data_IF_861613917129
#
_entry.id   IF_861613917129
#
_cell.length_a   1.000
_cell.length_b   1.000
_cell.length_c   1.000
_cell.angle_alpha   90.00
_cell.angle_beta   90.00
_cell.angle_gamma   90.00
#
_symmetry.space_group_name_H-M   'P 1'
#
loop_
_entity.id
_entity.type
_entity.pdbx_description
1 polymer ?
#
# COMPACT_ATOMS: atom_id res chain seq x y z
N UNK A 1 -7.32 1.70 -14.99
CA UNK A 1 -7.96 2.46 -15.98
C UNK A 1 -8.21 4.21 -14.26
N UNK A 2 -7.89 5.17 -14.13
CA UNK A 2 -8.02 6.20 -13.48
C UNK A 2 -8.64 7.33 -13.91
N UNK A 3 -9.20 8.34 -12.92
CA UNK A 3 -9.74 9.79 -14.32
C UNK A 3 -9.32 10.79 -13.07
N UNK A 4 -8.95 11.99 -13.58
CA UNK A 4 -8.41 13.22 -12.64
C UNK A 4 -10.26 14.11 -12.99
N UNK A 5 -10.37 14.22 -11.68
CA UNK A 5 -12.04 15.10 -11.27
C UNK A 5 -11.41 16.50 -11.11
N UNK A 6 -11.26 17.02 -11.70
CA UNK A 6 -10.98 18.37 -11.44
C UNK A 6 -12.15 19.52 -11.65
N UNK A 7 -12.48 20.49 -10.73
CA UNK A 7 -13.48 21.17 -10.52
C UNK A 7 -12.74 22.64 -10.41
N UNK A 8 -12.94 23.29 -11.57
CA UNK A 8 -12.31 24.97 -11.47
C UNK A 8 -12.88 25.84 -11.04
N UNK A 9 -12.34 26.99 -9.92
CA UNK A 9 -12.60 28.20 -9.78
C UNK A 9 -13.38 28.99 -10.43
N UNK A 10 -13.40 30.13 -9.97
CA UNK A 10 -13.57 31.03 -11.13
C UNK A 10 -12.53 32.15 -11.97
N UNK A 11 -11.14 31.77 -11.66
CA UNK A 11 -9.81 31.60 -11.70
C UNK A 11 -9.27 30.75 -12.26
N UNK A 12 -10.08 30.03 -13.13
CA UNK A 12 -9.88 28.92 -13.82
C UNK A 12 -8.64 29.19 -15.02
N UNK A 13 -8.08 30.37 -15.70
CA UNK A 13 -6.98 30.83 -16.28
C UNK A 13 -5.47 30.78 -15.43
N UNK A 14 -5.72 30.62 -14.05
CA UNK A 14 -4.05 30.47 -13.32
C UNK A 14 -3.59 29.31 -13.22
N UNK A 15 -4.64 27.97 -13.11
CA UNK A 15 -4.68 26.73 -13.13
C UNK A 15 -4.42 25.87 -14.09
N UNK A 16 -3.61 24.86 -14.14
CA UNK A 16 -3.09 23.68 -15.09
C UNK A 16 -2.48 22.32 -14.26
N UNK A 17 -2.89 21.01 -15.47
CA UNK A 17 -2.52 20.45 -14.60
C UNK A 17 -1.61 19.38 -16.00
N UNK A 18 -0.45 18.63 -15.54
CA UNK A 18 0.74 18.22 -16.58
C UNK A 18 0.58 16.76 -15.46
N UNK A 19 0.73 15.50 -16.20
CA UNK A 19 0.59 13.80 -16.13
C UNK A 19 1.77 13.92 -17.47
N UNK A 20 3.03 13.65 -16.46
CA UNK A 20 4.24 12.72 -16.33
C UNK A 20 4.43 11.53 -16.58
N UNK A 21 5.46 10.52 -17.34
CA UNK A 21 5.94 8.99 -17.24
C UNK A 21 7.56 9.46 -16.23
N UNK A 22 7.53 8.34 -15.48
CA UNK A 22 8.85 7.70 -14.88
C UNK A 22 9.82 8.31 -15.39
N UNK A 23 10.41 9.47 -16.28
CA UNK A 23 11.40 9.71 -17.17
C UNK A 23 10.76 11.26 -17.25
N UNK A 24 10.31 11.43 -17.07
CA UNK A 24 10.08 13.14 -16.64
C UNK A 24 9.26 13.64 -17.53
N UNK A 25 8.69 12.87 -18.99
CA UNK A 25 8.02 13.10 -20.38
C UNK A 25 7.07 13.61 -19.83
N UNK A 26 6.21 14.44 -20.43
CA UNK A 26 4.83 14.71 -20.64
C UNK A 26 4.13 13.92 -21.55
N UNK A 27 3.27 13.62 -20.66
CA UNK A 27 2.10 12.64 -21.41
C UNK A 27 0.80 13.38 -21.71
N UNK A 28 0.55 14.45 -20.60
CA UNK A 28 -0.70 14.99 -20.94
C UNK A 28 -0.67 16.29 -19.93
N UNK A 29 -1.27 17.54 -20.79
CA UNK A 29 -1.53 18.85 -20.27
C UNK A 29 -2.96 19.17 -20.30
N UNK A 30 -3.47 19.51 -19.18
CA UNK A 30 -4.80 20.40 -19.39
C UNK A 30 -4.71 21.62 -19.04
N UNK A 31 -4.67 22.59 -20.07
CA UNK A 31 -4.52 24.17 -19.71
C UNK A 31 -5.83 24.69 -20.38
N UNK A 32 -6.19 25.87 -20.55
CA UNK A 32 -7.37 27.06 -21.01
C UNK A 32 -8.17 26.87 -20.48
N UNK A 33 -8.53 26.50 -19.64
CA UNK A 33 -9.65 25.81 -18.66
C UNK A 33 -10.85 27.14 -18.36
N UNK A 34 -12.29 26.77 -18.36
CA UNK A 34 -13.68 27.46 -18.60
C UNK A 34 -13.44 27.46 -16.97
N UNK A 35 -13.50 28.70 -16.17
CA UNK A 35 -14.31 28.88 -15.17
C UNK A 35 -15.59 28.43 -14.38
N UNK A 36 -15.51 27.74 -13.15
CA UNK A 36 -16.78 27.07 -12.49
C UNK A 36 -17.09 25.85 -13.08
N UNK A 37 -15.97 25.02 -14.36
CA UNK A 37 -16.17 23.92 -14.88
C UNK A 37 -15.61 22.92 -14.03
N UNK A 38 -16.65 21.36 -14.35
CA UNK A 38 -16.10 20.30 -14.17
C UNK A 38 -15.58 19.02 -15.34
N UNK A 39 -14.15 19.18 -15.08
CA UNK A 39 -13.30 18.25 -16.26
C UNK A 39 -13.59 17.03 -15.90
N UNK A 40 -13.29 15.94 -16.40
CA UNK A 40 -12.99 14.62 -16.23
C UNK A 40 -12.19 13.74 -17.33
N UNK A 41 -11.16 13.94 -16.89
CA UNK A 41 -9.95 13.18 -17.69
C UNK A 41 -9.68 11.60 -17.16
N UNK A 42 -9.82 10.47 -18.31
CA UNK A 42 -9.98 9.30 -18.17
C UNK A 42 -8.48 8.86 -18.79
N UNK A 43 -7.32 8.03 -17.90
CA UNK A 43 -5.98 7.70 -18.19
C UNK A 43 -6.93 5.81 -18.35
N UNK A 44 -5.51 5.12 -19.14
CA UNK A 44 -5.32 3.97 -19.09
C UNK A 44 -3.91 3.56 -19.35
N UNK A 45 -3.12 3.70 -17.93
CA UNK A 45 -1.59 3.64 -18.35
C UNK A 45 -0.83 2.56 -18.47
N UNK A 46 0.29 2.01 -18.79
CA UNK A 46 0.85 1.01 -18.84
C UNK A 46 1.45 1.18 -17.52
N UNK A 47 2.14 -0.32 -17.05
CA UNK A 47 2.72 -0.55 -15.86
C UNK A 47 4.04 0.30 -15.70
N UNK A 48 4.09 1.42 -14.88
CA UNK A 48 5.42 2.49 -14.85
C UNK A 48 4.82 3.21 -13.70
N UNK A 49 6.08 3.95 -13.28
CA UNK A 49 5.81 5.31 -12.23
C UNK A 49 5.53 6.35 -13.16
N UNK A 50 4.68 7.26 -12.18
CA UNK A 50 3.97 8.47 -12.89
C UNK A 50 4.23 9.58 -11.90
N UNK A 51 3.89 10.92 -12.65
CA UNK A 51 3.32 11.98 -11.53
C UNK A 51 2.54 13.09 -12.20
N UNK A 52 1.55 13.34 -11.38
CA UNK A 52 0.60 14.37 -11.69
C UNK A 52 1.06 15.42 -11.07
N UNK A 53 0.98 16.60 -11.66
CA UNK A 53 1.32 18.35 -10.86
C UNK A 53 0.25 19.27 -11.15
N UNK A 54 -0.80 19.56 -10.58
CA UNK A 54 -1.84 20.80 -10.36
C UNK A 54 -0.51 22.30 -9.79
N UNK A 55 -0.94 23.11 -11.00
CA UNK A 55 -0.18 24.08 -11.06
C UNK A 55 -1.27 25.36 -10.66
N UNK A 56 -0.80 25.95 -10.07
CA UNK A 56 -1.32 27.90 -9.95
C UNK A 56 -0.46 28.87 -10.02
N UNK A 57 -1.00 29.82 -10.84
CA UNK A 57 0.25 30.81 -11.39
C UNK A 57 0.19 31.91 -10.18
N UNK A 58 -0.88 32.02 -9.44
CA UNK A 58 -0.67 33.41 -8.65
C UNK A 58 -0.84 32.80 -7.25
N UNK A 59 -0.28 31.41 -6.94
CA UNK A 59 -0.19 30.84 -5.74
C UNK A 59 -1.42 30.68 -3.88
N UNK A 60 -2.30 31.22 -4.71
CA UNK A 60 -3.48 30.63 -3.96
C UNK A 60 -4.36 29.43 -3.76
N UNK A 61 -3.69 28.60 -4.94
CA UNK A 61 -4.74 27.50 -4.92
C UNK A 61 -6.11 27.33 -6.01
N UNK A 62 -6.28 26.52 -5.64
CA UNK A 62 -7.93 26.19 -5.84
C UNK A 62 -8.89 26.72 -4.95
N UNK A 63 -9.04 26.84 -3.80
CA UNK A 63 -9.82 26.97 -2.40
C UNK A 63 -8.93 27.17 -1.39
N UNK A 64 -8.72 28.68 -0.51
CA UNK A 64 -8.81 28.44 0.55
C UNK A 64 -9.22 28.31 1.99
N UNK A 65 -9.23 28.14 2.96
CA UNK A 65 -9.79 27.97 4.04
C UNK A 65 -11.13 29.66 4.40
N UNK A 66 -11.02 30.43 3.83
CA UNK A 66 -11.75 31.17 3.43
C UNK A 66 -12.43 32.13 2.61
N UNK A 67 -12.19 31.47 1.63
CA UNK A 67 -12.97 31.45 0.30
C UNK A 67 -14.59 31.75 0.10
N UNK A 68 -15.21 30.77 0.77
CA UNK A 68 -16.51 30.76 1.05
C UNK A 68 -17.13 32.08 1.69
N UNK A 69 -16.06 32.96 1.99
CA UNK A 69 -16.62 34.45 2.55
C UNK A 69 -16.35 35.53 2.01
N UNK A 70 -15.53 35.31 0.63
CA UNK A 70 -15.41 36.29 -0.19
C UNK A 70 -16.22 36.26 -0.77
N UNK A 71 -16.50 37.66 -1.49
CA UNK A 71 -17.79 37.55 -2.27
C UNK A 71 -17.46 37.66 -4.03
N UNK A 72 -17.96 36.61 -4.55
CA UNK A 72 -17.58 36.48 -5.81
C UNK A 72 -16.40 35.26 -6.16
N UNK A 73 -15.46 35.09 -5.00
CA UNK A 73 -15.35 33.73 -4.87
C UNK A 73 -15.90 32.23 -5.21
N UNK A 74 -15.18 31.48 -5.62
CA UNK A 74 -15.69 30.33 -6.31
C UNK A 74 -14.69 28.87 -5.43
N UNK A 75 -14.68 27.70 -4.71
CA UNK A 75 -14.10 26.54 -4.86
C UNK A 75 -13.84 25.92 -5.31
N UNK A 76 -12.65 25.08 -6.09
CA UNK A 76 -12.86 24.16 -6.96
C UNK A 76 -12.16 23.22 -6.39
N UNK A 77 -11.90 22.43 -6.84
CA UNK A 77 -11.30 20.99 -6.37
C UNK A 77 -10.81 20.18 -7.00
N UNK A 78 -9.54 19.39 -6.91
CA UNK A 78 -8.58 18.15 -8.04
C UNK A 78 -8.53 16.64 -7.16
N UNK A 79 -8.95 16.24 -7.88
CA UNK A 79 -9.29 14.67 -7.17
C UNK A 79 -8.65 13.15 -8.02
N UNK A 80 -8.09 12.16 -7.68
CA UNK A 80 -7.91 11.15 -8.62
C UNK A 80 -8.62 9.99 -8.22
N UNK A 81 -9.47 9.12 -9.00
CA UNK A 81 -10.60 7.92 -8.64
C UNK A 81 -10.23 7.41 -9.73
N UNK A 82 -10.26 6.18 -9.15
CA UNK A 82 -10.14 4.49 -10.15
C UNK A 82 -11.13 4.74 -10.50
N UNK A 83 -11.58 4.31 -11.70
CA UNK A 83 -12.87 3.83 -12.57
C UNK A 83 -13.79 2.96 -12.02
N UNK A 84 -15.00 3.03 -11.23
CA UNK A 84 -15.86 1.87 -10.44
C UNK A 84 -15.47 1.93 -9.28
N UNK A 85 -14.20 2.97 -8.42
CA UNK A 85 -13.85 2.41 -7.55
C UNK A 85 -13.42 3.91 -6.61
N UNK A 86 -12.70 3.53 -5.04
CA UNK A 86 -12.41 4.76 -4.32
C UNK A 86 -12.02 5.85 -4.97
N UNK A 87 -11.52 7.15 -4.15
CA UNK A 87 -10.51 7.40 -4.41
C UNK A 87 -9.02 7.56 -4.20
N UNK A 88 -7.89 8.28 -5.18
CA UNK A 88 -6.42 7.34 -5.44
C UNK A 88 -5.72 8.47 -4.39
N UNK A 89 -6.19 9.83 -4.90
CA UNK A 89 -5.59 10.83 -3.96
C UNK A 89 -7.00 12.25 -4.08
N UNK A 90 -6.69 12.89 -3.24
CA UNK A 90 -7.61 14.47 -2.77
C UNK A 90 -7.03 15.21 -2.56
N UNK A 91 -6.43 16.15 -3.46
CA UNK A 91 -5.30 17.41 -3.66
C UNK A 91 -5.95 18.25 -2.72
N UNK A 92 -5.13 18.99 -1.38
CA UNK A 92 -5.67 20.26 -0.94
C UNK A 92 -6.05 21.22 -1.63
N UNK A 93 -6.98 21.81 -1.39
CA UNK A 93 -7.71 23.20 -1.77
C UNK A 93 -6.29 24.02 -2.01
N UNK A 94 -5.98 24.60 -0.90
CA UNK A 94 -4.99 25.43 -0.47
C UNK A 94 -3.45 24.76 -0.49
N UNK A 95 -2.81 24.55 -1.62
CA UNK A 95 -1.50 23.96 -1.80
C UNK A 95 -0.58 25.22 -2.62
N UNK A 96 -0.66 26.64 -2.73
CA UNK A 96 -0.11 27.62 -3.25
C UNK A 96 0.50 27.40 -4.49
N UNK A 97 1.45 27.74 -4.94
CA UNK A 97 1.99 27.53 -6.73
C UNK A 97 2.00 26.29 -7.52
N UNK A 98 1.89 25.03 -6.27
CA UNK A 98 1.60 23.60 -7.33
C UNK A 98 1.73 22.18 -5.67
N UNK A 99 1.20 21.70 -6.83
CA UNK A 99 1.01 20.70 -5.78
C UNK A 99 1.41 19.25 -6.67
N UNK A 100 2.39 18.25 -6.45
CA UNK A 100 2.83 17.14 -7.06
C UNK A 100 2.27 15.85 -6.55
N UNK A 101 1.54 14.57 -7.18
CA UNK A 101 1.39 13.26 -6.66
C UNK A 101 2.26 12.38 -7.23
N UNK A 102 2.92 11.52 -7.03
CA UNK A 102 3.76 10.49 -7.57
C UNK A 102 3.05 9.50 -7.15
N UNK A 103 3.23 8.27 -8.15
CA UNK A 103 1.98 7.07 -8.16
C UNK A 103 2.65 6.08 -9.06
N UNK A 104 1.91 4.27 -9.26
CA UNK A 104 2.70 3.61 -9.86
C UNK A 104 1.39 2.86 -10.44
N UNK A 105 1.49 2.33 -11.11
CA UNK A 105 0.45 1.60 -11.68
C UNK A 105 1.01 0.39 -12.41
N UNK A 106 0.16 -0.71 -12.42
CA UNK A 106 0.89 -2.05 -12.56
C UNK A 106 2.16 -2.94 -11.78
N UNK A 107 2.27 -2.15 -10.63
CA UNK A 107 2.69 -2.43 -9.67
C UNK A 107 1.91 -2.64 -8.53
N UNK A 108 1.80 -3.90 -8.26
CA UNK A 108 1.48 -3.94 -6.58
C UNK A 108 2.71 -3.93 -5.96
N UNK A 109 2.72 -2.76 -5.72
CA UNK A 109 3.54 -2.80 -4.37
C UNK A 109 2.85 -3.50 -2.70
N UNK A 110 2.44 -4.65 -3.30
CA UNK A 110 2.22 -5.59 -2.05
C UNK A 110 3.74 -6.57 -2.32
N UNK A 111 3.88 -6.79 -1.02
CA UNK A 111 4.42 -7.81 -0.62
C UNK A 111 3.33 -8.69 -1.08
N UNK A 112 3.56 -9.43 -1.80
CA UNK A 112 2.32 -10.54 -2.14
C UNK A 112 2.59 -11.35 -0.67
N UNK A 113 1.60 -10.43 0.09
CA UNK A 113 0.83 -12.00 0.62
C UNK A 113 -0.05 -12.64 0.08
N UNK A 114 0.72 -12.92 -0.95
CA UNK A 114 0.59 -14.62 -0.96
C UNK A 114 0.28 -15.66 0.09
N UNK A 115 -1.41 -15.15 0.82
CA UNK A 115 -1.72 -15.84 1.90
C UNK A 115 -2.07 -17.28 1.86
N UNK A 116 -0.82 -17.97 0.99
CA UNK A 116 -1.29 -19.28 0.84
C UNK A 116 -1.31 -20.25 2.37
N UNK A 117 -0.84 -19.87 3.05
CA UNK A 117 -0.70 -20.36 4.18
C UNK A 117 -1.34 -19.49 5.25
N UNK A 118 -2.95 -20.41 5.43
CA UNK A 118 -4.01 -19.45 6.31
C UNK A 118 -3.38 -19.15 7.40
N UNK A 119 -3.26 -19.77 8.46
CA UNK A 119 -3.18 -19.89 9.58
C UNK A 119 -1.84 -20.67 10.38
N UNK A 120 -0.90 -19.79 10.91
CA UNK A 120 0.28 -20.35 11.83
C UNK A 120 -0.56 -20.23 13.26
N UNK A 121 -0.78 -21.25 13.96
CA UNK A 121 -0.73 -21.43 15.67
C UNK A 121 0.54 -21.43 16.44
N UNK A 122 0.76 -21.23 17.35
CA UNK A 122 2.20 -21.56 17.92
C UNK A 122 1.87 -21.42 19.70
N UNK A 123 1.86 -22.79 19.88
CA UNK A 123 1.18 -22.95 21.73
C UNK A 123 2.62 -24.08 22.16
N UNK A 124 2.56 -23.92 23.46
CA UNK A 124 1.53 -22.85 24.24
C UNK A 124 2.37 -21.72 24.31
N UNK A 125 1.75 -20.74 24.54
CA UNK A 125 2.54 -19.07 24.16
C UNK A 125 1.93 -18.26 25.69
N UNK A 126 2.82 -18.14 26.66
CA UNK A 126 4.62 -18.53 26.87
C UNK A 126 4.54 -19.92 26.83
N UNK A 127 5.73 -20.38 26.09
CA UNK A 127 5.99 -21.80 26.26
C UNK A 127 7.40 -21.84 27.26
N UNK A 128 7.48 -23.08 27.87
CA UNK A 128 8.86 -23.39 28.73
C UNK A 128 9.61 -24.34 27.74
N UNK A 129 9.15 -25.72 27.56
CA UNK A 129 10.05 -26.28 27.09
C UNK A 129 9.70 -26.94 25.83
N UNK A 130 8.50 -27.45 25.61
CA UNK A 130 8.04 -27.61 24.33
C UNK A 130 7.02 -26.64 23.46
N UNK A 131 7.46 -26.60 21.88
CA UNK A 131 6.74 -25.60 21.49
C UNK A 131 6.21 -26.31 20.12
N UNK A 132 4.63 -26.39 20.19
CA UNK A 132 3.64 -26.79 18.73
C UNK A 132 3.49 -25.79 17.84
N UNK A 133 3.78 -26.00 16.55
CA UNK A 133 3.75 -25.18 15.30
C UNK A 133 2.26 -25.96 14.84
N UNK A 134 1.11 -25.36 14.63
CA UNK A 134 0.41 -25.93 13.70
C UNK A 134 -0.26 -24.60 12.62
N UNK A 135 0.26 -25.56 11.39
CA UNK A 135 -0.57 -24.73 10.16
C UNK A 135 -1.43 -25.46 9.30
N UNK A 136 -2.48 -24.51 9.02
CA UNK A 136 -3.91 -24.56 8.37
C UNK A 136 -3.96 -24.03 7.18
N UNK A 137 -4.37 -24.78 5.98
CA UNK A 137 -4.40 -24.24 4.49
C UNK A 137 -3.78 -24.91 3.70
N UNK A 138 -3.70 -24.39 2.31
CA UNK A 138 -3.54 -25.61 1.49
C UNK A 138 -1.91 -25.41 1.33
N UNK A 139 -1.60 -26.57 2.05
CA UNK A 139 0.14 -27.16 2.13
C UNK A 139 -0.02 -28.23 1.51
N UNK A 140 0.40 -28.78 0.10
CA UNK A 140 1.04 -29.80 -0.26
C UNK A 140 2.40 -29.91 -0.43
N UNK A 141 2.95 -30.35 -0.10
CA UNK A 141 4.55 -31.31 -0.07
C UNK A 141 5.38 -31.10 1.54
N UNK A 142 6.54 -29.87 1.03
CA UNK A 142 7.29 -30.00 2.29
C UNK A 142 6.90 -28.25 2.59
N UNK A 143 6.96 -28.02 4.02
CA UNK A 143 6.60 -26.88 4.67
C UNK A 143 8.24 -26.88 6.05
N UNK A 144 8.95 -25.47 5.18
CA UNK A 144 10.23 -24.87 6.31
C UNK A 144 9.51 -24.55 7.94
N UNK A 145 10.22 -24.56 9.03
CA UNK A 145 10.21 -24.23 10.04
C UNK A 145 11.25 -23.59 10.06
N UNK A 146 11.20 -22.64 10.26
CA UNK A 146 12.48 -21.47 10.75
C UNK A 146 11.87 -20.97 12.41
N UNK A 147 12.83 -21.21 13.26
CA UNK A 147 12.73 -20.27 14.22
C UNK A 147 13.81 -19.36 14.65
N UNK A 148 13.53 -17.97 14.92
CA UNK A 148 14.97 -16.67 14.72
C UNK A 148 14.50 -16.40 15.89
N UNK A 149 15.16 -15.43 16.38
CA UNK A 149 15.62 -14.42 17.69
C UNK A 149 15.03 -13.26 16.73
N UNK A 150 14.85 -11.65 17.81
CA UNK A 150 14.25 -10.38 17.23
C UNK A 150 15.51 -9.74 16.55
N UNK A 151 16.91 -10.28 15.99
CA UNK A 151 17.85 -9.73 15.14
C UNK A 151 17.83 -10.33 13.79
N UNK A 152 16.83 -11.29 13.86
CA UNK A 152 16.54 -12.10 12.50
C UNK A 152 17.45 -13.44 12.55
N UNK A 153 18.20 -13.62 13.02
CA UNK A 153 19.42 -14.82 13.46
C UNK A 153 18.69 -16.44 13.73
N UNK A 154 18.70 -17.06 12.81
CA UNK A 154 18.15 -18.52 12.71
C UNK A 154 18.90 -19.03 13.99
N UNK A 155 18.04 -19.88 14.99
CA UNK A 155 18.02 -20.26 16.07
C UNK A 155 17.65 -21.84 15.71
N UNK A 156 16.76 -22.90 15.11
CA UNK A 156 16.17 -23.55 14.58
C UNK A 156 16.05 -23.33 13.09
N UNK A 157 16.61 -24.44 12.28
CA UNK A 157 15.49 -24.92 10.82
C UNK A 157 15.20 -26.17 10.79
N UNK A 158 14.34 -26.44 9.76
CA UNK A 158 13.90 -27.76 10.51
C UNK A 158 12.64 -27.82 9.04
N UNK A 159 11.95 -29.35 8.21
CA UNK A 159 11.49 -28.97 7.90
C UNK A 159 10.60 -30.32 7.78
N UNK A 160 8.86 -30.51 7.59
CA UNK A 160 8.17 -31.29 7.75
C UNK A 160 7.11 -31.83 6.63
N UNK A 161 6.46 -33.07 6.64
CA UNK A 161 5.67 -33.08 5.87
C UNK A 161 4.39 -32.93 6.03
N UNK A 162 3.66 -31.66 4.77
CA UNK A 162 2.42 -31.60 5.10
C UNK A 162 1.32 -32.19 4.62
N UNK A 163 0.21 -32.94 4.91
CA UNK A 163 -0.99 -33.57 4.44
C UNK A 163 -1.47 -33.51 4.50
N UNK A 164 -2.90 -33.11 3.57
CA UNK A 164 -4.48 -32.93 3.51
C UNK A 164 -4.45 -31.50 4.61
N UNK A 165 -3.78 -30.65 3.64
CA UNK A 165 -4.35 -28.50 4.48
C UNK A 165 -3.57 -28.81 5.75
N UNK A 166 -2.67 -29.67 6.51
CA UNK A 166 -2.76 -29.70 7.87
C UNK A 166 -1.30 -30.08 8.36
N UNK A 167 -0.66 -29.25 8.87
CA UNK A 167 0.85 -29.39 9.18
C UNK A 167 1.32 -29.47 10.48
N UNK A 168 1.62 -30.28 11.76
CA UNK A 168 1.83 -29.96 12.69
C UNK A 168 3.84 -30.17 13.44
N UNK A 169 3.77 -29.22 14.01
CA UNK A 169 5.88 -29.62 14.01
C UNK A 169 5.74 -29.30 15.54
N UNK A 170 6.43 -30.32 16.28
CA UNK A 170 6.77 -30.21 17.74
C UNK A 170 8.59 -29.85 17.84
N UNK A 171 8.79 -29.07 18.87
CA UNK A 171 10.18 -28.60 18.90
C UNK A 171 10.46 -28.78 20.28
N UNK A 172 11.52 -28.79 21.02
CA UNK A 172 11.87 -28.50 22.17
C UNK A 172 13.08 -27.41 21.97
N UNK A 173 12.13 -25.86 22.95
CA UNK A 173 12.86 -24.68 23.01
C UNK A 173 13.47 -24.45 24.17
N UNK A 174 13.61 -25.71 25.33
CA UNK A 174 14.30 -25.43 26.64
C UNK A 174 15.56 -24.70 26.68
N UNK A 175 16.61 -24.66 25.62
CA UNK A 175 17.97 -24.28 25.42
C UNK A 175 17.83 -22.92 25.21
N UNK A 176 16.50 -22.42 24.72
CA UNK A 176 16.27 -20.58 24.42
C UNK A 176 16.49 -20.22 25.83
N UNK A 177 17.12 -19.32 25.92
CA UNK A 177 17.02 -17.81 26.93
C UNK A 177 15.62 -17.31 27.23
N UNK A 178 14.81 -17.25 28.24
CA UNK A 178 14.13 -15.81 27.98
C UNK A 178 13.74 -15.15 27.16
N UNK A 179 12.56 -14.90 26.72
CA UNK A 179 12.64 -13.71 25.07
C UNK A 179 11.43 -14.22 24.11
N UNK A 180 11.42 -12.69 23.84
CA UNK A 180 10.50 -13.14 22.46
C UNK A 180 11.17 -13.37 21.10
N UNK A 181 10.41 -14.60 20.45
CA UNK A 181 10.91 -15.17 19.01
C UNK A 181 9.63 -15.10 18.01
N UNK A 182 10.40 -15.39 16.96
CA UNK A 182 9.79 -15.25 15.69
C UNK A 182 9.34 -16.62 15.23
N UNK A 183 8.60 -17.05 14.87
CA UNK A 183 8.40 -18.64 14.22
C UNK A 183 7.73 -18.29 12.80
N UNK A 184 8.72 -18.41 12.02
CA UNK A 184 8.65 -18.41 10.06
C UNK A 184 8.23 -19.77 9.55
N UNK A 185 7.56 -19.81 9.06
CA UNK A 185 6.92 -21.34 7.69
C UNK A 185 7.32 -20.15 6.53
N UNK A 186 7.64 -21.49 5.90
CA UNK A 186 7.58 -21.31 3.65
C UNK A 186 7.42 -22.33 3.26
N UNK A 187 6.89 -22.56 2.48
CA UNK A 187 6.62 -23.61 1.26
C UNK A 187 6.89 -22.89 0.16
N UNK A 188 6.59 -23.28 -1.25
CA UNK A 188 6.65 -23.45 -2.68
C UNK A 188 5.77 -22.53 -2.89
N UNK A 189 4.26 -22.13 -1.54
CA UNK A 189 3.32 -21.29 -1.46
C UNK A 189 2.91 -19.92 -1.35
N UNK A 190 4.42 -20.01 -0.29
CA UNK A 190 4.41 -18.71 0.27
C UNK A 190 4.87 -19.01 1.70
N UNK A 191 5.17 -17.83 2.49
CA UNK A 191 5.95 -17.57 3.72
C UNK A 191 4.47 -16.64 4.67
N UNK A 192 4.37 -17.80 5.79
CA UNK A 192 3.88 -16.75 7.10
C UNK A 192 4.71 -16.75 8.34
N UNK A 193 4.41 -15.70 9.33
CA UNK A 193 5.37 -15.65 10.39
C UNK A 193 4.78 -15.31 11.66
N UNK A 194 4.76 -15.85 12.67
CA UNK A 194 3.77 -15.21 13.98
C UNK A 194 4.66 -15.15 15.19
N UNK A 195 4.67 -14.68 16.32
CA UNK A 195 5.43 -14.36 17.62
C UNK A 195 5.03 -15.34 18.78
N UNK A 196 6.19 -16.11 19.45
CA UNK A 196 6.19 -16.67 20.60
C UNK A 196 6.89 -15.73 21.75
N UNK A 197 6.87 -16.34 22.94
CA UNK A 197 6.85 -15.79 24.23
C UNK A 197 8.05 -16.87 25.16
N UNK A 198 9.16 -16.81 25.08
CA UNK A 198 9.95 -18.06 26.04
C UNK A 198 10.14 -18.02 27.23
N UNK A 199 9.30 -18.33 28.40
CA UNK A 199 9.84 -18.08 30.00
C UNK A 199 10.92 -18.68 30.61
#
# INVERSE_FOLDING_TARGET
>A
PFFVWFTTNNKAYENYYELFDGSGNLIFERDQLQNNFQYKDTFDLEPGCYSIVLTDRDDDGLSFWYSSQVEGETAGAFRLRKVGGSYIEIFPGDFGSHHRFDFSVGFELGLDETSALNEIKVFPNPVLNELTVEIEGKIDGVAHVEILDLSGRILLSDAMNATNSFAEYITDVSAFRKGSYIVKVYTENGTSTTKFVKY
#
